data_IF_790352746763
#
_entry.id   IF_790352746763
#
_cell.length_a   1.000
_cell.length_b   1.000
_cell.length_c   1.000
_cell.angle_alpha   90.00
_cell.angle_beta   90.00
_cell.angle_gamma   90.00
#
_symmetry.space_group_name_H-M   'P 1'
#
loop_
_entity.id
_entity.type
_entity.pdbx_description
1 polymer ?
#
# COMPACT_ATOMS: atom_id res chain seq x y z
N UNK A 1 -1.81 -1.72 22.27
CA UNK A 1 -2.14 -2.39 21.05
C UNK A 1 -1.03 -2.29 20.22
N UNK A 2 -0.65 -3.79 20.49
CA UNK A 2 0.77 -4.34 19.50
C UNK A 2 0.35 -4.98 18.15
N UNK A 3 -0.14 -4.42 17.14
CA UNK A 3 -0.88 -5.04 16.23
C UNK A 3 0.65 -5.05 14.91
N UNK A 4 1.30 -6.13 15.60
CA UNK A 4 2.36 -6.36 14.69
C UNK A 4 1.98 -7.32 13.55
N UNK A 5 1.87 -6.32 12.48
CA UNK A 5 1.25 -6.68 11.15
C UNK A 5 2.25 -8.07 9.90
N UNK A 6 3.36 -7.99 10.47
CA UNK A 6 4.61 -8.80 9.84
C UNK A 6 5.71 -9.52 11.22
N UNK A 7 5.79 -10.15 11.10
CA UNK A 7 7.34 -10.70 12.10
C UNK A 7 8.43 -10.54 10.55
N UNK A 8 9.76 -10.66 11.27
CA UNK A 8 11.13 -10.56 10.06
C UNK A 8 11.75 -11.35 11.21
N UNK A 9 12.08 -12.58 10.50
CA UNK A 9 13.44 -13.14 10.77
C UNK A 9 14.50 -12.81 10.59
N UNK A 10 14.98 -12.30 11.75
CA UNK A 10 16.50 -11.59 11.50
C UNK A 10 17.72 -12.41 10.99
N UNK A 11 18.05 -13.83 10.97
CA UNK A 11 19.06 -14.11 10.73
C UNK A 11 18.82 -14.72 9.08
N UNK A 12 17.40 -14.72 8.59
CA UNK A 12 17.21 -15.16 7.25
C UNK A 12 16.38 -13.60 6.34
N UNK A 13 16.29 -13.00 7.05
CA UNK A 13 15.86 -11.94 6.23
C UNK A 13 13.97 -12.11 5.57
N UNK A 14 13.56 -13.33 6.25
CA UNK A 14 12.20 -14.02 5.91
C UNK A 14 10.83 -13.04 6.66
N UNK A 15 10.49 -12.70 5.74
CA UNK A 15 9.35 -11.88 6.70
C UNK A 15 8.02 -12.75 6.27
N UNK A 16 7.00 -12.89 7.72
CA UNK A 16 6.02 -13.63 7.90
C UNK A 16 4.82 -12.53 8.06
N UNK A 17 3.54 -12.64 7.14
CA UNK A 17 2.55 -11.87 7.47
C UNK A 17 1.69 -12.20 8.84
N UNK A 18 1.36 -11.55 9.70
CA UNK A 18 1.20 -12.14 11.23
C UNK A 18 -1.06 -12.36 10.04
N UNK A 19 -1.52 -13.09 11.02
CA UNK A 19 -2.63 -13.29 10.75
C UNK A 19 -3.87 -12.29 10.64
N UNK A 20 -3.60 -10.81 11.40
CA UNK A 20 -4.05 -9.46 11.89
C UNK A 20 -3.76 -8.96 10.19
N UNK A 21 -2.31 -8.62 10.08
CA UNK A 21 -1.64 -8.41 8.89
C UNK A 21 -2.05 -8.41 7.66
N UNK A 22 -2.46 -9.96 7.61
CA UNK A 22 -3.16 -10.64 6.07
C UNK A 22 -4.77 -9.83 6.27
N UNK A 23 -5.53 -10.24 7.54
CA UNK A 23 -6.51 -9.34 7.17
C UNK A 23 -6.81 -7.73 6.99
N UNK A 24 -5.84 -7.16 7.15
CA UNK A 24 -5.83 -5.80 6.84
C UNK A 24 -5.34 -5.37 5.33
N UNK A 25 -4.20 -6.00 5.06
CA UNK A 25 -3.27 -6.09 3.89
C UNK A 25 -4.04 -6.70 2.56
N UNK A 26 -4.58 -8.14 2.73
CA UNK A 26 -4.71 -9.27 1.73
C UNK A 26 -5.59 -8.34 0.67
N UNK A 27 -6.85 -7.75 0.84
CA UNK A 27 -7.79 -7.41 0.03
C UNK A 27 -7.43 -5.97 -0.50
N UNK A 28 -6.70 -5.03 0.53
CA UNK A 28 -6.17 -3.73 -0.25
C UNK A 28 -5.02 -3.76 -1.43
N UNK A 29 -4.18 -5.04 -0.87
CA UNK A 29 -3.18 -5.69 -2.27
C UNK A 29 -3.32 -6.23 -3.80
N UNK A 30 -4.67 -6.97 -3.54
CA UNK A 30 -5.44 -7.77 -4.38
C UNK A 30 -6.11 -6.44 -4.77
N UNK A 31 -6.99 -5.31 -4.62
CA UNK A 31 -6.97 -4.30 -5.40
C UNK A 31 -5.72 -3.93 -6.57
N UNK A 32 -4.38 -3.94 -6.15
CA UNK A 32 -3.30 -3.65 -6.63
C UNK A 32 -2.77 -5.04 -7.98
N UNK A 33 -3.33 -5.93 -7.81
CA UNK A 33 -3.38 -7.26 -8.88
C UNK A 33 -1.30 -7.94 -7.46
N UNK A 34 -1.25 -7.38 -6.26
CA UNK A 34 -0.32 -8.34 -5.61
C UNK A 34 -1.10 -9.71 -4.47
N UNK A 35 -0.56 -10.59 -4.82
CA UNK A 35 -0.96 -11.68 -4.01
C UNK A 35 0.30 -11.53 -2.19
N UNK A 36 -0.70 -10.91 -1.82
CA UNK A 36 0.22 -10.81 -0.05
C UNK A 36 0.43 -12.66 0.07
N UNK A 37 0.48 -13.52 -0.27
CA UNK A 37 0.96 -14.60 0.20
C UNK A 37 2.32 -15.08 -0.48
N UNK A 38 2.55 -14.05 -1.71
CA UNK A 38 4.26 -14.09 -2.49
C UNK A 38 5.48 -13.24 -1.51
N UNK A 39 4.91 -12.20 -0.48
CA UNK A 39 5.60 -11.55 0.29
C UNK A 39 6.34 -12.88 1.15
N UNK A 40 7.59 -12.57 1.07
CA UNK A 40 8.60 -13.35 1.93
C UNK A 40 9.83 -12.35 2.29
N UNK A 41 9.82 -11.05 1.87
CA UNK A 41 11.24 -10.50 1.93
C UNK A 41 10.82 -9.09 2.23
N UNK A 42 11.28 -7.89 3.14
CA UNK A 42 11.19 -6.63 3.88
C UNK A 42 11.04 -5.84 2.69
N UNK A 43 11.97 -6.10 1.48
CA UNK A 43 11.96 -5.36 0.56
C UNK A 43 10.62 -5.31 -0.06
N UNK A 44 10.51 -6.71 -0.77
CA UNK A 44 9.04 -7.15 -1.28
C UNK A 44 7.53 -6.35 -0.46
N UNK A 45 7.69 -6.47 0.62
CA UNK A 45 6.50 -6.04 1.18
C UNK A 45 6.71 -4.46 1.42
N UNK A 46 7.87 -3.73 1.71
CA UNK A 46 7.58 -2.31 1.63
C UNK A 46 7.13 -1.56 -0.26
N UNK A 47 8.01 -2.50 -1.53
CA UNK A 47 7.35 -2.11 -2.48
C UNK A 47 5.72 -2.24 -2.80
N UNK A 48 5.45 -3.46 -2.59
CA UNK A 48 4.40 -3.70 -2.31
C UNK A 48 3.52 -2.65 -1.56
N UNK A 49 3.78 -2.26 -0.42
CA UNK A 49 3.26 -0.82 0.43
C UNK A 49 3.11 0.40 -0.12
N UNK A 50 4.26 0.63 -0.81
CA UNK A 50 4.45 1.77 -1.60
C UNK A 50 3.55 1.66 -3.01
N UNK A 51 3.44 0.60 -3.45
CA UNK A 51 2.74 0.46 -4.72
C UNK A 51 1.05 0.72 -3.96
N UNK A 52 1.15 -0.13 -3.37
CA UNK A 52 -0.72 0.03 -2.98
C UNK A 52 -0.92 1.77 -2.67
N UNK A 53 -0.14 2.56 -1.49
CA UNK A 53 0.19 3.94 -1.33
C UNK A 53 -0.14 4.77 -2.65
N UNK A 54 0.59 4.28 -3.41
CA UNK A 54 0.46 5.34 -5.24
C UNK A 54 -1.15 4.97 -5.57
N UNK A 55 -1.39 3.87 -5.58
CA UNK A 55 -2.93 3.76 -6.25
C UNK A 55 -3.58 4.29 -4.90
N UNK A 56 -3.64 4.56 -3.77
CA UNK A 56 -4.55 5.09 -2.67
C UNK A 56 -4.52 6.47 -3.21
N UNK A 57 -3.29 6.85 -3.39
CA UNK A 57 -3.61 8.34 -3.20
C UNK A 57 -4.21 8.60 -4.65
N UNK A 58 -3.79 7.98 -5.74
CA UNK A 58 -4.25 7.94 -6.94
C UNK A 58 -5.94 7.59 -6.97
N UNK A 59 -6.34 7.15 -6.59
CA UNK A 59 -7.87 6.71 -6.60
C UNK A 59 -8.00 7.84 -5.79
N UNK A 60 -8.42 8.23 -4.54
CA UNK A 60 -8.16 9.72 -3.62
C UNK A 60 -8.41 10.71 -4.76
N UNK A 61 -7.03 11.36 -5.30
CA UNK A 61 -7.13 12.66 -6.23
C UNK A 61 -7.85 12.46 -7.28
N UNK A 62 -8.30 11.25 -8.26
CA UNK A 62 -9.35 11.06 -9.07
C UNK A 62 -10.84 11.20 -8.67
N UNK A 63 -11.01 10.59 -7.42
CA UNK A 63 -12.53 11.32 -6.63
C UNK A 63 -12.82 12.77 -6.23
N UNK A 64 -11.23 12.90 -5.62
CA UNK A 64 -11.76 14.73 -5.50
C UNK A 64 -11.65 15.87 -6.44
N UNK A 65 -10.95 15.32 -7.61
CA UNK A 65 -11.22 16.32 -8.63
C UNK A 65 -12.57 16.55 -9.49
N UNK A 66 -12.31 18.21 -9.38
CA UNK A 66 -13.46 19.18 -9.53
C UNK A 66 -14.45 19.15 -8.44
N UNK A 67 -14.25 18.81 -7.32
CA UNK A 67 -15.15 19.05 -6.19
C UNK A 67 -14.83 20.73 -5.34
N UNK A 68 -13.38 20.69 -5.59
CA UNK A 68 -13.02 22.15 -5.00
C UNK A 68 -11.99 22.94 -5.98
N UNK A 69 -12.20 24.14 -6.36
CA UNK A 69 -11.30 24.67 -7.09
C UNK A 69 -9.62 24.55 -6.65
N UNK A 70 -9.49 24.40 -5.01
CA UNK A 70 -8.13 24.73 -4.11
C UNK A 70 -7.59 23.47 -3.95
N UNK A 71 -8.53 22.51 -4.17
CA UNK A 71 -8.13 20.78 -3.85
C UNK A 71 -7.56 20.47 -5.24
N UNK A 72 -8.51 20.94 -6.22
CA UNK A 72 -7.74 20.81 -7.51
C UNK A 72 -6.15 21.21 -7.77
N UNK A 73 -6.53 22.35 -6.80
CA UNK A 73 -4.79 23.03 -7.63
C UNK A 73 -3.71 22.44 -6.90
N UNK A 74 -4.01 21.43 -5.77
CA UNK A 74 -2.95 20.53 -4.74
C UNK A 74 -2.54 19.68 -5.14
N UNK A 75 -4.10 19.06 -6.20
CA UNK A 75 -3.71 17.46 -6.83
C UNK A 75 -2.61 17.69 -8.28
N UNK A 76 -2.53 19.17 -8.85
CA UNK A 76 -2.21 19.38 -9.85
C UNK A 76 -0.43 19.20 -9.22
N UNK A 77 -0.20 18.92 -8.30
CA UNK A 77 1.38 18.81 -7.61
C UNK A 77 1.92 17.76 -7.70
N UNK A 78 0.72 16.24 -7.51
CA UNK A 78 0.96 14.61 -7.25
C UNK A 78 1.24 14.07 -8.65
N UNK A 79 2.02 13.79 -8.67
CA UNK A 79 2.75 12.47 -10.08
C UNK A 79 1.67 11.97 -10.56
N UNK A 80 1.42 12.72 -12.11
CA UNK A 80 0.41 12.08 -12.93
C UNK A 80 0.82 10.45 -13.81
N UNK A 81 0.12 9.99 -14.18
CA UNK A 81 0.51 8.70 -14.83
C UNK A 81 0.92 9.07 -15.86
N UNK A 82 2.05 8.47 -16.48
CA UNK A 82 2.47 8.11 -17.84
C UNK A 82 1.25 7.65 -18.20
#
# INVERSE_FOLDING_TARGET
MQHGLYLEDVLSGVVRLTKPGIAILAPRMAAVGIDIRSIRTRDRLTLAIDTLYDYEIRRLAQKARGLHPEIDRILVTLPTPE
#
